data_IF_733030886849
#
_entry.id   IF_733030886849
#
_cell.length_a   1.000
_cell.length_b   1.000
_cell.length_c   1.000
_cell.angle_alpha   90.00
_cell.angle_beta   90.00
_cell.angle_gamma   90.00
#
_symmetry.space_group_name_H-M   'P 1'
#
loop_
_entity.id
_entity.type
_entity.pdbx_description
1 polymer ?
#
# COMPACT_ATOMS: atom_id res chain seq x y z
N UNK A 1 -9.51 22.90 9.52
CA UNK A 1 -8.87 22.50 10.52
C UNK A 1 -7.71 23.49 10.24
N UNK A 2 -7.77 24.89 11.28
CA UNK A 2 -7.34 26.01 11.54
C UNK A 2 -5.62 25.48 11.79
N UNK A 3 -4.58 25.61 10.77
CA UNK A 3 -3.18 25.28 11.29
C UNK A 3 -2.69 26.09 12.80
N UNK A 4 -3.76 26.84 13.19
CA UNK A 4 -3.57 27.39 14.09
C UNK A 4 -2.95 26.70 15.40
N UNK A 5 -3.40 25.61 15.83
CA UNK A 5 -2.52 24.59 16.75
C UNK A 5 -2.39 23.40 16.12
N UNK A 6 -0.93 23.03 15.50
CA UNK A 6 -0.20 22.02 15.34
C UNK A 6 -0.83 20.47 15.95
N UNK A 7 -0.52 20.41 17.35
CA UNK A 7 -0.89 19.29 17.78
C UNK A 7 -2.71 18.87 18.17
N UNK A 8 -3.29 19.87 17.72
CA UNK A 8 -5.05 19.59 17.45
C UNK A 8 -5.20 19.59 16.28
N UNK A 9 -4.10 19.65 14.59
CA UNK A 9 -4.19 19.25 13.65
C UNK A 9 -3.78 17.58 13.77
N UNK A 10 -2.53 17.31 14.06
CA UNK A 10 -2.12 15.98 14.48
C UNK A 10 -3.39 14.65 14.41
N UNK A 11 -3.80 15.37 16.11
CA UNK A 11 -4.80 14.79 17.19
C UNK A 11 -6.02 14.51 15.64
N UNK A 12 -6.51 15.16 15.21
CA UNK A 12 -7.90 15.42 13.80
C UNK A 12 -7.59 14.28 12.95
N UNK A 13 -6.58 14.43 12.98
CA UNK A 13 -6.11 13.59 11.60
C UNK A 13 -5.54 12.28 12.08
N UNK A 14 -5.21 11.77 13.18
CA UNK A 14 -5.08 10.90 13.88
C UNK A 14 -6.54 9.84 14.16
N UNK A 15 -7.56 10.90 14.50
CA UNK A 15 -8.90 10.41 14.87
C UNK A 15 -9.81 10.21 13.39
N UNK A 16 -9.02 10.81 12.24
CA UNK A 16 -9.92 10.18 11.06
C UNK A 16 -8.93 9.08 10.40
N UNK A 17 -7.92 8.74 10.78
CA UNK A 17 -7.43 7.59 10.25
C UNK A 17 -7.78 6.49 10.97
N UNK A 18 -7.86 7.09 12.06
CA UNK A 18 -8.32 5.37 13.23
C UNK A 18 -9.94 5.08 12.31
N UNK A 19 -10.67 6.17 12.02
CA UNK A 19 -12.19 6.10 11.75
C UNK A 19 -12.35 5.38 10.21
N UNK A 20 -11.59 5.71 9.53
CA UNK A 20 -11.25 5.24 8.44
C UNK A 20 -10.47 3.66 8.68
N UNK A 21 -9.94 3.01 9.17
CA UNK A 21 -9.26 1.79 9.36
C UNK A 21 -10.51 1.04 10.17
N UNK A 22 -11.09 1.68 11.09
CA UNK A 22 -12.18 0.67 11.53
C UNK A 22 -13.24 0.63 10.52
N UNK A 23 -13.74 1.54 9.45
CA UNK A 23 -14.66 1.51 8.83
C UNK A 23 -14.19 0.43 7.74
N UNK A 24 -13.39 0.62 7.04
CA UNK A 24 -12.52 0.01 6.32
C UNK A 24 -12.68 -2.08 6.87
N UNK A 25 -12.05 -1.78 7.82
CA UNK A 25 -11.87 -3.28 8.30
C UNK A 25 -13.41 -3.80 8.40
N UNK A 26 -14.53 -3.01 9.18
CA UNK A 26 -15.79 -3.43 8.84
C UNK A 26 -16.21 -4.02 7.67
N UNK A 27 -16.25 -2.78 6.81
CA UNK A 27 -16.48 -3.00 5.30
C UNK A 27 -15.90 -4.25 5.01
N UNK A 28 -15.02 -4.54 4.84
CA UNK A 28 -13.77 -5.89 4.69
C UNK A 28 -14.42 -7.02 5.02
N UNK A 29 -15.32 -6.98 6.44
CA UNK A 29 -15.55 -8.60 7.01
C UNK A 29 -17.12 -8.84 7.02
N UNK A 30 -17.85 -7.50 5.90
CA UNK A 30 -18.83 -8.31 5.31
C UNK A 30 -19.19 -8.71 4.13
N UNK A 31 -20.06 -9.30 3.74
CA UNK A 31 -20.21 -10.33 2.44
C UNK A 31 -19.52 -10.16 1.19
N UNK A 32 -19.89 -8.30 0.83
CA UNK A 32 -19.70 -8.07 -0.09
C UNK A 32 -17.99 -7.57 0.02
N UNK A 33 -17.67 -7.21 0.69
CA UNK A 33 -15.82 -7.04 1.43
C UNK A 33 -14.84 -8.48 1.20
N UNK A 34 -15.68 -9.87 1.20
CA UNK A 34 -15.25 -10.89 1.51
C UNK A 34 -15.10 -11.58 -0.12
N UNK A 35 -16.32 -10.91 -0.76
CA UNK A 35 -16.00 -10.96 -2.38
C UNK A 35 -15.11 -10.36 -2.91
N UNK A 36 -15.13 -9.01 -2.95
CA UNK A 36 -14.22 -8.40 -3.40
C UNK A 36 -12.48 -8.80 -3.27
N UNK A 37 -12.15 -9.83 -2.00
CA UNK A 37 -10.65 -9.74 -1.96
C UNK A 37 -10.73 -11.24 -2.21
N UNK A 38 -11.74 -11.99 -1.97
CA UNK A 38 -11.99 -13.21 -2.58
C UNK A 38 -11.38 -13.20 -4.64
N UNK A 39 -12.70 -12.06 -5.37
CA UNK A 39 -12.60 -11.74 -7.00
C UNK A 39 -10.79 -10.86 -7.08
N UNK A 40 -10.27 -10.33 -5.69
CA UNK A 40 -8.66 -9.69 -6.29
C UNK A 40 -7.71 -10.89 -5.96
N UNK A 41 -8.06 -12.26 -5.49
CA UNK A 41 -7.04 -13.24 -4.95
C UNK A 41 -7.25 -14.41 -6.07
N UNK A 42 -8.56 -14.87 -6.97
CA UNK A 42 -8.32 -15.73 -7.42
C UNK A 42 -9.96 -15.50 -8.56
N UNK A 43 -10.15 -14.57 -9.55
CA UNK A 43 -11.30 -13.93 -10.34
C UNK A 43 -11.61 -15.45 -10.73
N UNK A 44 -10.88 -16.72 -11.08
CA UNK A 44 -11.48 -17.57 -12.02
C UNK A 44 -12.51 -18.80 -11.04
N UNK A 45 -12.04 -18.97 -9.70
CA UNK A 45 -12.51 -19.64 -8.42
C UNK A 45 -13.71 -18.81 -8.55
N UNK A 46 -13.52 -17.14 -8.13
CA UNK A 46 -15.12 -16.46 -7.60
C UNK A 46 -16.02 -16.80 -8.62
N UNK A 47 -15.66 -16.87 -9.89
CA UNK A 47 -16.82 -17.06 -11.10
C UNK A 47 -17.42 -18.80 -10.87
N UNK A 48 -16.62 -19.14 -10.41
CA UNK A 48 -16.94 -20.79 -10.79
C UNK A 48 -18.23 -20.71 -9.24
N UNK A 49 -18.00 -20.08 -8.18
CA UNK A 49 -18.91 -19.66 -7.20
C UNK A 49 -20.23 -18.77 -7.79
N UNK A 50 -20.17 -18.27 -8.98
CA UNK A 50 -21.48 -17.93 -9.02
C UNK A 50 -21.65 -16.07 -8.92
N UNK A 51 -19.99 -15.58 -8.60
CA UNK A 51 -19.77 -14.09 -8.29
C UNK A 51 -19.67 -13.52 -9.83
N UNK A 52 -20.57 -12.60 -9.80
CA UNK A 52 -20.37 -11.11 -10.96
C UNK A 52 -19.15 -10.76 -10.77
N UNK A 53 -18.23 -11.28 -11.11
CA UNK A 53 -16.73 -10.43 -11.21
C UNK A 53 -16.93 -8.53 -11.60
N UNK A 54 -17.37 -8.88 -12.73
CA UNK A 54 -17.47 -7.39 -13.20
C UNK A 54 -18.75 -6.53 -12.12
N UNK A 55 -19.29 -6.68 -11.53
CA UNK A 55 -20.01 -5.88 -10.68
C UNK A 55 -19.43 -5.70 -9.28
N UNK A 56 -18.74 -6.69 -9.07
CA UNK A 56 -17.57 -6.65 -7.95
C UNK A 56 -16.42 -5.67 -8.12
N UNK A 57 -15.90 -5.56 -9.28
CA UNK A 57 -14.62 -4.61 -9.58
C UNK A 57 -15.38 -3.33 -9.48
N UNK A 58 -16.48 -3.12 -10.44
CA UNK A 58 -16.93 -1.79 -10.19
C UNK A 58 -17.40 -0.92 -8.90
N UNK A 59 -17.65 -1.89 -7.50
CA UNK A 59 -17.84 -1.41 -6.48
C UNK A 59 -16.49 -1.77 -5.68
N UNK A 60 -15.04 -2.36 -6.00
CA UNK A 60 -14.12 -2.35 -5.44
C UNK A 60 -13.50 -1.01 -5.93
N UNK A 61 -13.94 -0.37 -7.28
CA UNK A 61 -13.41 1.00 -7.91
C UNK A 61 -13.85 2.48 -7.24
N UNK A 62 -15.51 2.06 -6.84
CA UNK A 62 -16.33 2.83 -6.60
C UNK A 62 -15.99 3.58 -5.05
N UNK A 63 -15.62 1.99 -4.47
CA UNK A 63 -15.11 2.58 -3.11
C UNK A 63 -13.62 2.79 -2.65
N UNK A 64 -12.88 2.53 -3.79
CA UNK A 64 -11.13 3.39 -3.48
C UNK A 64 -11.58 4.73 -4.29
N UNK A 65 -12.05 4.83 -5.30
CA UNK A 65 -12.02 6.51 -5.54
C UNK A 65 -12.75 7.05 -4.54
N UNK A 66 -13.81 6.66 -3.86
CA UNK A 66 -14.52 7.32 -2.61
C UNK A 66 -13.77 7.56 -1.59
N UNK A 67 -12.65 6.44 -0.89
CA UNK A 67 -11.39 6.63 -0.14
C UNK A 67 -10.43 7.98 -0.66
N UNK A 68 -10.16 7.91 -1.98
CA UNK A 68 -9.39 8.63 -2.38
C UNK A 68 -9.95 10.44 -2.80
N UNK A 69 -11.37 10.66 -2.87
CA UNK A 69 -11.66 11.63 -2.77
C UNK A 69 -11.97 12.23 -1.29
N UNK A 70 -12.10 11.38 -0.44
CA UNK A 70 -12.09 11.55 1.13
C UNK A 70 -10.74 12.16 1.46
N UNK A 71 -9.88 11.84 1.06
CA UNK A 71 -8.49 11.80 1.77
C UNK A 71 -8.25 13.24 0.78
N UNK A 72 -8.50 13.57 -0.30
CA UNK A 72 -8.32 14.57 -1.01
C UNK A 72 -8.84 15.75 -0.44
N UNK A 73 -9.98 15.97 0.05
CA UNK A 73 -11.24 16.53 0.84
C UNK A 73 -10.11 17.57 2.00
N UNK A 74 -9.82 15.64 3.11
CA UNK A 74 -9.24 16.37 4.43
C UNK A 74 -7.70 17.40 3.87
N UNK A 75 -6.83 16.41 2.49
CA UNK A 75 -5.99 17.11 2.54
C UNK A 75 -5.98 18.86 2.29
N UNK A 76 -6.91 19.41 1.32
CA UNK A 76 -7.08 20.40 1.08
C UNK A 76 -7.92 21.23 2.13
N UNK A 77 -8.51 21.07 3.10
CA UNK A 77 -8.89 21.62 4.10
C UNK A 77 -7.92 21.54 5.52
N UNK A 78 -6.74 20.80 5.38
CA UNK A 78 -5.19 21.27 6.08
C UNK A 78 -4.26 22.31 4.96
N UNK A 79 -4.46 22.14 4.09
CA UNK A 79 -3.72 23.01 3.05
C UNK A 79 -4.21 25.18 3.12
N UNK A 80 -5.74 25.01 3.36
CA UNK A 80 -6.64 25.87 3.25
C UNK A 80 -7.15 26.23 1.48
N UNK A 81 -6.39 25.57 1.03
CA UNK A 81 -7.01 25.52 -0.77
C UNK A 81 -6.81 24.64 -1.30
N UNK A 82 -7.40 24.20 -2.59
CA UNK A 82 -7.60 23.36 -3.85
C UNK A 82 -7.25 23.39 -4.52
N UNK A 83 -6.15 22.87 -5.28
CA UNK A 83 -5.74 23.15 -6.63
C UNK A 83 -5.48 21.82 -7.54
N UNK A 84 -5.74 21.87 -8.59
CA UNK A 84 -5.48 20.40 -9.64
C UNK A 84 -4.48 19.64 -9.55
N UNK A 85 -3.47 20.58 -8.94
CA UNK A 85 -2.04 20.13 -9.23
C UNK A 85 -2.15 19.08 -7.48
N UNK A 86 -2.87 19.22 -6.53
CA UNK A 86 -2.52 18.56 -5.38
C UNK A 86 -2.31 17.52 -5.40
N UNK A 87 -3.05 16.29 -6.40
CA UNK A 87 -2.97 15.19 -6.68
C UNK A 87 -1.21 14.94 -7.87
N UNK A 88 -0.91 15.66 -7.81
CA UNK A 88 0.40 14.89 -8.75
C UNK A 88 1.38 14.53 -7.76
N UNK A 89 1.85 13.43 -7.97
CA UNK A 89 3.06 12.41 -7.36
C UNK A 89 1.87 11.61 -6.22
N UNK A 90 1.17 11.89 -6.29
CA UNK A 90 0.14 11.08 -4.83
C UNK A 90 0.25 9.79 -5.39
N UNK A 91 -0.35 9.43 -6.21
CA UNK A 91 -0.28 7.68 -7.12
C UNK A 91 1.30 7.34 -6.65
N UNK A 92 2.17 8.20 -7.18
CA UNK A 92 3.68 7.36 -6.87
C UNK A 92 4.14 7.14 -5.42
N UNK A 93 3.31 8.18 -4.32
CA UNK A 93 3.90 8.18 -2.90
C UNK A 93 3.09 7.22 -2.27
N UNK A 94 1.74 6.71 -2.38
CA UNK A 94 0.85 5.95 -2.37
C UNK A 94 1.33 4.45 -2.95
N UNK A 95 2.01 4.32 -3.82
CA UNK A 95 2.09 3.05 -4.67
C UNK A 95 3.53 2.63 -3.32
N UNK A 96 4.42 4.14 -3.05
CA UNK A 96 5.42 3.49 -2.38
C UNK A 96 5.10 3.35 -0.86
N UNK A 97 4.37 3.88 -0.51
CA UNK A 97 4.02 3.69 0.76
C UNK A 97 3.24 2.15 1.28
N UNK A 98 2.76 1.88 0.54
CA UNK A 98 1.90 0.41 0.55
C UNK A 98 2.90 -0.88 0.40
N UNK A 99 4.15 -0.45 -0.83
CA UNK A 99 5.43 -1.44 -1.06
C UNK A 99 6.23 -1.09 0.18
N UNK A 100 6.63 -0.11 0.81
CA UNK A 100 7.61 -0.08 1.90
C UNK A 100 6.47 -0.64 3.23
N UNK A 101 5.52 -0.87 3.51
CA UNK A 101 4.67 -1.66 4.50
C UNK A 101 4.32 -2.36 4.18
N UNK A 102 4.17 -3.41 3.35
CA UNK A 102 4.27 -4.64 2.97
C UNK A 102 5.66 -5.31 3.26
N UNK A 103 6.82 -4.82 2.64
CA UNK A 103 8.03 -5.69 2.58
C UNK A 103 8.16 -5.61 4.43
N UNK A 104 8.21 -4.15 4.94
CA UNK A 104 8.22 -4.53 6.88
C UNK A 104 7.50 -5.40 7.34
N UNK A 105 6.14 -5.40 6.99
CA UNK A 105 4.98 -6.05 7.35
C UNK A 105 5.30 -7.76 6.83
N UNK A 106 5.97 -8.17 6.32
CA UNK A 106 6.59 -9.27 5.90
C UNK A 106 7.99 -9.42 6.69
N UNK A 107 8.56 -8.65 6.96
CA UNK A 107 9.64 -8.82 7.53
C UNK A 107 9.49 -9.10 8.69
N UNK A 108 8.56 -8.08 9.56
CA UNK A 108 8.29 -8.45 10.80
C UNK A 108 7.55 -9.65 11.19
N UNK A 109 6.16 -9.55 10.67
CA UNK A 109 5.07 -10.97 10.82
C UNK A 109 5.46 -12.56 10.29
N UNK A 110 6.48 -12.36 9.16
CA UNK A 110 6.41 -13.09 8.42
C UNK A 110 5.56 -14.53 7.80
N UNK A 111 4.74 -14.53 8.24
CA UNK A 111 3.31 -15.78 7.98
C UNK A 111 2.17 -15.39 7.82
N UNK A 112 1.89 -14.85 8.88
CA UNK A 112 0.65 -14.29 9.17
C UNK A 112 -0.01 -12.99 9.26
N UNK A 113 -0.02 -12.52 8.47
CA UNK A 113 -0.73 -10.64 8.38
C UNK A 113 -1.92 -10.77 8.32
N UNK A 114 -2.32 -10.20 9.11
CA UNK A 114 -4.17 -9.70 9.25
C UNK A 114 -4.37 -8.84 8.22
N UNK A 115 -5.45 -8.41 7.73
CA UNK A 115 -6.02 -7.46 7.05
C UNK A 115 -5.89 -6.15 7.82
N UNK A 116 -6.09 -6.38 9.13
CA UNK A 116 -5.68 -4.70 10.26
C UNK A 116 -4.29 -4.30 9.77
N UNK A 117 -3.36 -5.38 10.22
CA UNK A 117 -1.69 -5.38 10.28
C UNK A 117 -1.25 -4.85 8.90
N UNK A 118 -1.84 -5.52 8.17
CA UNK A 118 -1.70 -4.83 6.35
C UNK A 118 -1.76 -3.29 6.31
N UNK A 119 -2.97 -2.97 6.64
CA UNK A 119 -3.52 -1.82 7.23
C UNK A 119 -2.09 -0.65 7.81
N UNK A 120 -2.25 -1.19 9.19
CA UNK A 120 -1.68 -0.45 10.11
C UNK A 120 -0.17 -0.22 8.94
N UNK A 121 0.49 -1.30 8.52
CA UNK A 121 1.65 -1.17 7.94
C UNK A 121 1.71 -0.19 6.50
N UNK A 122 0.73 -0.21 5.99
CA UNK A 122 0.76 0.77 5.05
C UNK A 122 0.91 2.48 5.67
N UNK A 123 -0.01 2.65 6.84
CA UNK A 123 0.29 3.83 7.61
C UNK A 123 2.32 4.09 7.95
N UNK A 124 2.21 3.30 8.68
CA UNK A 124 3.92 3.26 8.63
C UNK A 124 4.96 3.43 7.83
N UNK A 125 4.38 2.83 6.63
CA UNK A 125 5.20 2.64 5.14
C UNK A 125 5.26 4.48 4.50
N UNK A 126 3.77 5.09 4.66
CA UNK A 126 3.63 5.96 4.70
C UNK A 126 4.51 7.05 5.44
N UNK A 127 4.26 6.96 6.77
CA UNK A 127 5.49 7.47 7.80
C UNK A 127 7.04 7.54 7.34
N UNK A 128 7.09 6.48 6.87
CA UNK A 128 9.03 6.42 6.82
C UNK A 128 8.93 6.92 5.01
N UNK A 129 8.18 6.85 4.28
CA UNK A 129 7.87 7.47 3.06
C UNK A 129 8.60 9.03 3.56
N UNK A 130 7.62 9.40 4.10
CA UNK A 130 7.65 11.21 4.51
C UNK A 130 8.99 11.46 5.31
N UNK A 131 9.40 10.74 6.07
CA UNK A 131 10.67 10.81 6.84
C UNK A 131 11.75 10.90 6.11
N UNK A 132 11.58 9.77 5.05
CA UNK A 132 12.96 9.70 3.85
C UNK A 132 12.96 10.69 3.16
N UNK A 133 12.13 11.53 2.88
CA UNK A 133 11.74 12.59 2.15
C UNK A 133 12.28 13.83 2.64
N UNK A 134 11.76 14.09 3.78
CA UNK A 134 12.43 15.05 5.24
C UNK A 134 13.57 15.33 5.34
N UNK A 135 14.81 14.02 5.36
CA UNK A 135 16.46 13.82 5.31
C UNK A 135 16.53 14.45 3.66
N UNK A 136 16.01 14.39 2.63
CA UNK A 136 15.98 14.73 1.56
C UNK A 136 16.28 16.08 1.36
N UNK A 137 14.98 16.81 2.21
CA UNK A 137 14.81 18.13 2.17
C UNK A 137 15.67 18.89 3.30
N UNK A 138 16.38 18.26 4.23
CA UNK A 138 17.25 19.12 5.20
C UNK A 138 18.56 19.26 4.29
N UNK A 139 18.57 18.14 3.54
CA UNK A 139 20.31 18.07 2.83
C UNK A 139 20.21 19.50 1.95
N UNK A 140 19.36 20.05 1.93
CA UNK A 140 19.09 21.65 1.34
C UNK A 140 19.04 21.40 -0.22
N UNK A 141 18.93 20.17 -0.72
CA UNK A 141 18.84 20.35 -2.47
C UNK A 141 17.58 20.62 -3.08
N UNK A 142 18.04 21.04 -4.46
CA UNK A 142 17.20 21.81 -5.16
C UNK A 142 15.74 21.34 -5.47
N UNK A 143 14.59 22.02 -5.62
CA UNK A 143 13.24 20.66 -5.24
C UNK A 143 13.16 19.95 -6.73
N UNK A 144 13.91 20.42 -7.56
CA UNK A 144 13.96 19.51 -8.99
C UNK A 144 14.87 18.20 -8.38
N UNK A 145 15.60 18.18 -7.82
CA UNK A 145 16.79 17.18 -7.94
C UNK A 145 15.48 16.47 -6.39
N UNK A 146 14.80 16.84 -5.73
CA UNK A 146 13.93 15.85 -5.14
C UNK A 146 13.13 14.91 -5.46
N UNK A 147 12.85 15.49 -6.86
CA UNK A 147 12.07 14.45 -7.33
C UNK A 147 12.85 13.49 -7.99
N UNK A 148 13.69 13.37 -8.38
CA UNK A 148 14.65 12.44 -9.17
C UNK A 148 15.20 11.44 -7.31
N UNK A 149 15.45 11.88 -6.20
CA UNK A 149 15.67 10.87 -5.54
C UNK A 149 14.12 10.53 -4.45
N UNK A 150 13.25 10.74 -5.23
CA UNK A 150 11.77 10.26 -4.59
C UNK A 150 12.03 9.28 -5.31
N UNK A 151 12.25 9.60 -6.71
CA UNK A 151 12.05 8.13 -8.06
C UNK A 151 13.22 6.72 -7.49
N UNK A 152 14.35 7.28 -6.84
CA UNK A 152 15.43 6.72 -6.45
C UNK A 152 14.92 5.81 -5.40
N UNK A 153 14.57 6.39 -4.58
CA UNK A 153 13.84 5.55 -3.26
C UNK A 153 13.07 5.15 -3.39
N UNK A 154 11.92 5.23 -4.37
CA UNK A 154 10.49 4.17 -4.64
C UNK A 154 11.32 3.25 -5.70
N UNK A 155 12.28 3.18 -6.27
CA UNK A 155 12.79 2.56 -7.08
C UNK A 155 13.76 1.50 -6.50
N UNK A 156 14.21 1.67 -5.27
CA UNK A 156 15.36 0.93 -3.93
C UNK A 156 14.05 -0.36 -3.46
N UNK A 157 13.04 0.54 -3.24
CA UNK A 157 11.70 -0.37 -2.58
C UNK A 157 11.24 -0.94 -3.17
N UNK A 158 10.94 -0.98 -4.48
CA UNK A 158 10.21 -1.46 -5.19
C UNK A 158 11.29 -3.03 -5.63
N UNK A 159 12.82 -2.35 -5.80
CA UNK A 159 13.67 -3.53 -5.92
C UNK A 159 13.42 -4.93 -4.77
N UNK A 160 13.68 -4.63 -4.46
CA UNK A 160 13.88 -5.14 -2.55
C UNK A 160 12.37 -6.31 -2.91
N UNK A 161 11.50 -6.25 -3.14
CA UNK A 161 10.22 -7.32 -3.28
C UNK A 161 10.78 -8.42 -4.46
N UNK A 162 11.38 -7.81 -5.63
CA UNK A 162 11.21 -8.97 -6.72
C UNK A 162 12.60 -9.32 -6.88
N UNK A 163 14.01 -8.55 -6.48
CA UNK A 163 15.11 -9.51 -5.62
C UNK A 163 15.02 -10.62 -4.94
N UNK A 164 14.20 -10.07 -3.72
CA UNK A 164 13.65 -11.50 -2.91
C UNK A 164 12.97 -12.72 -3.56
N UNK A 165 11.90 -12.02 -4.43
CA UNK A 165 11.60 -13.53 -5.25
C UNK A 165 12.12 -13.95 -6.41
N UNK A 166 12.85 -13.35 -6.48
CA UNK A 166 13.66 -13.96 -7.43
C UNK A 166 14.85 -15.04 -7.18
N UNK A 167 15.27 -14.59 -6.06
CA UNK A 167 16.54 -15.57 -4.63
C UNK A 167 15.34 -16.71 -4.58
N UNK A 168 14.49 -16.63 -3.72
CA UNK A 168 13.65 -17.47 -3.69
C UNK A 168 12.99 -18.77 -4.30
N UNK A 169 12.80 -18.29 -5.64
CA UNK A 169 12.66 -19.17 -7.03
C UNK A 169 13.87 -19.57 -7.78
N UNK A 170 14.71 -18.90 -7.53
CA UNK A 170 16.24 -19.64 -7.89
C UNK A 170 16.47 -20.61 -7.03
N UNK A 171 16.36 -21.04 -5.69
CA UNK A 171 16.66 -21.77 -4.90
C UNK A 171 15.85 -23.00 -4.81
N UNK A 172 14.00 -22.90 -5.43
CA UNK A 172 13.47 -23.74 -5.43
C UNK A 172 13.77 -24.42 -6.98
N UNK A 173 14.30 -23.51 -7.81
CA UNK A 173 14.42 -24.56 -8.97
C UNK A 173 15.39 -25.70 -8.90
N UNK A 174 16.53 -25.12 -8.17
CA UNK A 174 18.22 -25.89 -7.83
C UNK A 174 17.70 -27.14 -6.96
N UNK A 175 16.70 -26.86 -5.81
CA UNK A 175 16.33 -27.48 -5.47
C UNK A 175 15.11 -29.09 -6.09
N UNK A 176 14.39 -28.69 -6.89
CA UNK A 176 14.20 -29.13 -7.71
C UNK A 176 14.63 -30.39 -8.78
N UNK A 177 15.55 -29.41 -9.22
CA UNK A 177 16.97 -30.25 -10.43
C UNK A 177 17.11 -31.04 -9.72
N UNK A 178 17.63 -31.32 -8.52
CA UNK A 178 18.47 -31.80 -7.60
C UNK A 178 17.66 -33.01 -7.21
N UNK A 179 16.28 -32.21 -6.83
CA UNK A 179 15.36 -34.11 -6.73
C UNK A 179 14.76 -34.95 -7.92
N UNK A 180 15.15 -34.00 -9.02
CA UNK A 180 15.07 -35.22 -10.17
C UNK A 180 16.16 -35.39 -10.44
N UNK A 181 17.33 -35.45 -10.22
CA UNK A 181 18.34 -36.20 -10.79
C UNK A 181 18.63 -37.36 -9.92
N UNK A 182 18.54 -37.36 -8.43
CA UNK A 182 18.52 -38.51 -7.61
C UNK A 182 17.32 -39.67 -8.01
N UNK A 183 16.29 -39.06 -8.20
CA UNK A 183 15.07 -39.94 -8.69
C UNK A 183 15.64 -40.51 -10.27
N UNK A 184 16.46 -40.69 -10.51
CA UNK A 184 17.12 -41.04 -12.01
C UNK A 184 17.95 -42.02 -11.82
N UNK A 185 18.86 -41.84 -10.69
CA UNK A 185 19.87 -42.16 -10.67
C UNK A 185 19.58 -44.06 -9.13
N UNK A 186 18.52 -43.67 -8.86
CA UNK A 186 17.82 -45.22 -7.90
C UNK A 186 16.75 -45.54 -9.00
#
# INVERSE_FOLDING_TARGET
ISASNINMAIIIALIVVAVVIVAMYWYFGTEQGTTIRSTGSNPAMSKAQGININFTKVIALALSNAVVAFSGSIFSQYQGFADVNMGRGAIVIGLAAVIIGEVLGEAIFRKHINFIIRLIFVIVGGILYYIAMGIVLWLKMPTDDTKLFTAIIVAIFLAVPNIRSRATNSFKKVAKQNSKAQKVEG
#
